data_IF_569803548879
#
_entry.id   IF_569803548879
#
_cell.length_a   1.000
_cell.length_b   1.000
_cell.length_c   1.000
_cell.angle_alpha   90.00
_cell.angle_beta   90.00
_cell.angle_gamma   90.00
#
_symmetry.space_group_name_H-M   'P 1'
#
loop_
_entity.id
_entity.type
_entity.pdbx_description
1 polymer ?
#
# COMPACT_ATOMS: atom_id res chain seq x y z
N UNK A 1 -13.86 -5.08 -13.67
CA UNK A 1 -12.82 -4.09 -13.79
C UNK A 1 -12.31 -3.46 -12.61
N UNK A 2 -12.81 -2.62 -11.79
CA UNK A 2 -12.73 -2.21 -10.19
C UNK A 2 -11.13 -2.66 -9.71
N UNK A 3 -11.36 -4.50 -9.67
CA UNK A 3 -9.69 -4.76 -9.38
C UNK A 3 -8.92 -4.15 -9.72
N UNK A 4 -8.34 -3.85 -11.05
CA UNK A 4 -7.46 -3.29 -11.75
C UNK A 4 -7.03 -2.24 -10.86
N UNK A 5 -8.25 -0.86 -10.90
CA UNK A 5 -7.99 0.25 -10.40
C UNK A 5 -7.76 0.32 -8.85
N UNK A 6 -8.59 -0.54 -8.30
CA UNK A 6 -8.01 -0.95 -6.72
C UNK A 6 -6.64 -1.79 -6.57
N UNK A 7 -6.12 -2.34 -7.33
CA UNK A 7 -4.04 -2.91 -7.11
C UNK A 7 -3.79 -1.43 -7.95
N UNK A 8 -4.27 -0.72 -8.73
CA UNK A 8 -2.84 0.65 -9.12
C UNK A 8 -3.28 1.47 -8.16
N UNK A 9 -4.76 1.74 -7.31
CA UNK A 9 -4.54 2.76 -6.45
C UNK A 9 -3.46 2.48 -4.94
N UNK A 10 -3.71 1.17 -4.43
CA UNK A 10 -3.38 0.46 -3.63
C UNK A 10 -1.47 0.08 -3.75
N UNK A 11 -1.38 -0.05 -4.94
CA UNK A 11 0.18 0.12 -5.54
C UNK A 11 0.81 1.77 -5.22
N UNK A 12 -0.20 2.59 -6.00
CA UNK A 12 0.16 4.66 -5.69
C UNK A 12 0.26 4.92 -4.59
N UNK A 13 -0.79 4.19 -3.65
CA UNK A 13 -0.44 4.58 -2.01
C UNK A 13 0.74 4.13 -1.39
N UNK A 14 1.00 2.77 -1.33
CA UNK A 14 2.28 2.15 -1.41
C UNK A 14 3.42 2.83 -1.99
N UNK A 15 3.53 3.93 -2.66
CA UNK A 15 4.69 4.12 -3.32
C UNK A 15 4.35 6.30 -2.52
N UNK A 16 3.43 6.32 -1.98
CA UNK A 16 2.76 7.64 -1.96
C UNK A 16 3.52 8.53 -0.90
N UNK A 17 4.75 6.98 0.43
CA UNK A 17 5.48 8.05 1.21
C UNK A 17 6.77 8.27 0.79
N UNK A 18 7.29 8.20 -0.33
CA UNK A 18 8.48 8.61 -1.30
C UNK A 18 7.90 10.31 -1.41
N UNK A 19 6.66 10.66 -1.57
CA UNK A 19 6.17 12.21 -2.09
C UNK A 19 6.64 12.98 -0.92
N UNK A 20 6.06 12.14 0.24
CA UNK A 20 6.58 13.01 1.88
C UNK A 20 8.18 13.57 1.78
N UNK A 21 8.96 12.03 1.54
CA UNK A 21 10.38 12.41 1.27
C UNK A 21 11.24 13.62 0.33
N UNK A 22 9.89 13.64 -0.59
CA UNK A 22 10.66 14.47 -1.66
C UNK A 22 9.84 16.00 -1.23
N UNK A 23 8.97 15.89 -0.72
CA UNK A 23 8.45 17.14 -0.35
C UNK A 23 9.65 17.67 0.69
N UNK A 24 9.69 17.16 1.58
CA UNK A 24 11.00 17.44 2.53
C UNK A 24 11.85 18.06 2.36
N UNK A 25 12.93 17.41 0.92
CA UNK A 25 13.96 17.68 0.48
C UNK A 25 13.60 18.75 -0.31
N UNK A 26 13.09 19.27 -0.82
CA UNK A 26 12.11 20.18 -1.32
C UNK A 26 11.94 21.72 -0.72
N UNK A 27 11.59 20.86 0.45
CA UNK A 27 11.52 22.11 1.63
C UNK A 27 13.02 22.96 1.93
N UNK A 28 14.03 22.45 2.35
CA UNK A 28 15.52 22.30 2.77
C UNK A 28 16.07 22.62 1.77
N UNK A 29 15.79 22.97 0.35
CA UNK A 29 16.08 23.31 -0.99
C UNK A 29 15.35 24.61 -1.75
N UNK A 30 14.48 25.02 -0.44
CA UNK A 30 13.70 26.28 -0.38
C UNK A 30 12.83 25.82 -1.80
N UNK A 31 12.32 25.20 -2.89
CA UNK A 31 11.54 24.97 -3.91
C UNK A 31 9.99 24.28 -3.06
N UNK A 32 9.92 25.52 -2.94
CA UNK A 32 8.02 25.59 -2.13
C UNK A 32 7.08 25.18 -3.11
N UNK A 33 7.12 25.57 -4.47
CA UNK A 33 6.28 24.93 -5.64
C UNK A 33 6.67 23.44 -5.56
N UNK A 34 7.69 23.01 -5.43
CA UNK A 34 8.03 20.97 -5.70
C UNK A 34 7.23 20.68 -4.38
N UNK A 35 8.04 21.34 -3.07
CA UNK A 35 7.09 21.05 -1.97
C UNK A 35 5.22 20.57 -1.86
N UNK A 36 5.11 21.71 -2.58
CA UNK A 36 3.35 22.16 -2.62
C UNK A 36 3.02 21.03 -3.63
N UNK A 37 3.34 20.68 -4.78
CA UNK A 37 3.23 19.66 -5.73
C UNK A 37 3.28 18.03 -4.90
N UNK A 38 4.13 17.92 -4.61
CA UNK A 38 4.30 16.32 -3.90
C UNK A 38 3.26 16.23 -2.64
N UNK A 39 3.15 17.45 -1.70
CA UNK A 39 2.35 16.68 -0.97
C UNK A 39 1.11 17.29 -1.63
N UNK A 40 0.41 17.65 -2.50
CA UNK A 40 -0.72 17.81 -3.16
C UNK A 40 -1.03 16.17 -3.89
N UNK A 41 0.13 15.54 -4.61
CA UNK A 41 0.01 14.48 -5.00
C UNK A 41 -0.27 13.41 -4.34
N UNK A 42 0.62 13.44 -3.06
CA UNK A 42 0.54 12.82 -1.69
C UNK A 42 -0.94 12.46 -1.65
N UNK A 43 -1.73 13.84 -1.10
CA UNK A 43 -2.93 13.77 -0.70
C UNK A 43 -3.98 13.16 -1.06
N UNK A 44 -3.90 13.58 -3.36
CA UNK A 44 -4.74 13.12 -3.49
C UNK A 44 -4.83 11.53 -3.95
N UNK A 45 -3.76 10.93 -3.82
CA UNK A 45 -3.20 9.49 -3.43
C UNK A 45 -4.18 9.15 -3.04
N UNK A 46 -3.25 9.08 -1.49
CA UNK A 46 -3.93 8.72 -0.44
C UNK A 46 -5.90 8.81 0.12
N UNK A 47 -6.54 10.37 -0.81
CA UNK A 47 -7.87 10.36 -0.62
C UNK A 47 -8.32 9.26 -1.96
N UNK A 48 -7.77 9.13 -2.63
CA UNK A 48 -8.36 8.31 -3.71
C UNK A 48 -8.40 6.66 -3.36
N UNK A 49 -7.12 6.03 -2.79
CA UNK A 49 -7.22 5.40 -1.76
C UNK A 49 -7.94 4.70 -0.71
N UNK A 50 -8.79 5.57 -0.02
CA UNK A 50 -9.68 5.16 1.00
C UNK A 50 -10.94 5.52 0.29
N UNK A 51 -11.00 5.97 -0.44
CA UNK A 51 -12.46 6.08 -1.53
C UNK A 51 -12.68 4.96 -1.82
N UNK A 52 -11.72 3.76 -2.66
CA UNK A 52 -11.88 2.87 -3.48
C UNK A 52 -11.71 1.51 -2.32
N UNK A 53 -10.85 2.02 -1.24
CA UNK A 53 -11.15 0.98 0.14
C UNK A 53 -12.83 0.84 0.18
N UNK A 54 -13.17 2.41 0.44
CA UNK A 54 -14.82 2.16 1.51
C UNK A 54 -15.64 1.73 0.33
N UNK A 55 -15.32 2.14 -1.14
CA UNK A 55 -16.23 1.73 -1.97
C UNK A 55 -16.71 0.09 -1.96
N UNK A 56 -15.18 -0.52 -1.87
CA UNK A 56 -15.14 -1.79 -2.41
C UNK A 56 -15.58 -2.48 -0.96
N UNK A 57 -15.71 -1.97 0.36
CA UNK A 57 -16.29 -2.59 1.40
C UNK A 57 -17.97 -2.64 1.53
N UNK A 58 -18.53 -1.52 0.85
CA UNK A 58 -19.72 -1.05 0.18
C UNK A 58 -20.65 -1.69 -0.38
N UNK A 59 -19.69 -2.37 -1.58
CA UNK A 59 -20.25 -2.47 -3.03
C UNK A 59 -20.03 -3.81 -3.63
N UNK A 60 -18.99 -4.94 -2.93
CA UNK A 60 -18.35 -6.01 -2.92
C UNK A 60 -19.03 -6.83 -2.38
N UNK A 61 -19.04 -7.83 -2.62
CA UNK A 61 -19.89 -9.09 -2.02
C UNK A 61 -18.96 -9.59 -0.52
N UNK A 62 -19.61 -10.46 0.11
CA UNK A 62 -18.78 -10.97 1.30
C UNK A 62 -18.63 -12.36 0.66
N UNK A 63 -17.22 -12.81 0.74
CA UNK A 63 -17.08 -14.35 0.74
C UNK A 63 -16.45 -15.00 2.32
N UNK A 64 -16.94 -16.19 2.22
CA UNK A 64 -16.26 -17.26 3.98
C UNK A 64 -15.19 -17.98 2.96
N UNK A 65 -13.75 -17.91 3.48
CA UNK A 65 -12.76 -18.48 3.12
C UNK A 65 -12.71 -19.59 4.25
N UNK A 66 -12.02 -20.51 4.24
CA UNK A 66 -11.42 -21.65 5.63
C UNK A 66 -10.11 -21.20 5.19
N UNK A 67 -9.24 -20.85 6.41
CA UNK A 67 -8.18 -20.23 6.73
C UNK A 67 -7.09 -21.73 7.07
N UNK A 68 -6.21 -22.04 6.20
CA UNK A 68 -5.53 -23.04 6.67
C UNK A 68 -4.08 -22.76 7.88
N UNK A 69 -3.88 -21.07 7.25
CA UNK A 69 -2.94 -20.15 8.05
C UNK A 69 -2.76 -19.48 7.68
N UNK A 70 -2.37 -18.34 8.73
CA UNK A 70 -2.26 -16.87 8.77
C UNK A 70 -1.67 -16.37 9.65
N UNK A 71 -0.34 -15.35 9.35
CA UNK A 71 0.53 -15.27 9.64
C UNK A 71 0.76 -13.42 9.81
N UNK A 72 0.90 -12.61 10.61
CA UNK A 72 1.46 -11.47 10.41
C UNK A 72 2.70 -11.10 9.17
N UNK A 73 2.39 -10.01 8.24
CA UNK A 73 3.18 -9.43 7.54
C UNK A 73 4.17 -8.76 7.31
N UNK A 74 5.27 -8.77 8.71
CA UNK A 74 5.92 -7.77 9.40
C UNK A 74 7.16 -7.17 8.58
N UNK A 75 7.76 -8.29 7.36
CA UNK A 75 8.75 -8.31 6.97
C UNK A 75 8.68 -7.34 6.14
N UNK A 76 7.85 -7.29 5.17
CA UNK A 76 7.81 -6.54 3.78
C UNK A 76 7.92 -5.05 4.42
N UNK A 77 7.29 -4.32 5.26
CA UNK A 77 7.22 -3.14 6.18
C UNK A 77 8.52 -2.43 6.40
N UNK A 78 9.40 -2.87 6.73
CA UNK A 78 10.95 -2.69 6.82
C UNK A 78 11.77 -2.29 5.52
N UNK A 79 11.56 -3.31 4.21
CA UNK A 79 11.74 -3.02 3.15
C UNK A 79 11.29 -1.81 2.24
N UNK A 80 10.08 -1.31 2.84
CA UNK A 80 9.18 -0.29 2.40
C UNK A 80 10.07 1.15 3.02
N UNK A 81 10.23 0.90 4.21
CA UNK A 81 10.66 2.07 5.13
C UNK A 81 11.92 2.68 4.49
N UNK A 82 12.96 1.48 4.50
CA UNK A 82 14.02 1.86 3.61
C UNK A 82 14.08 2.40 2.30
N UNK A 83 13.09 2.30 1.44
CA UNK A 83 12.88 2.67 -0.06
C UNK A 83 12.28 3.81 -0.32
N UNK A 84 11.48 4.04 0.92
CA UNK A 84 11.19 5.77 0.77
C UNK A 84 12.08 6.91 1.80
N UNK A 85 12.82 6.57 2.78
CA UNK A 85 14.59 7.53 2.59
C UNK A 85 15.60 7.30 1.51
N UNK A 86 14.94 6.07 0.52
CA UNK A 86 16.09 6.63 -0.47
C UNK A 86 16.79 8.07 -1.09
N UNK A 87 15.75 8.91 -1.61
CA UNK A 87 15.89 10.37 -1.86
C UNK A 87 16.69 11.09 -0.91
N UNK A 88 16.61 10.73 0.54
CA UNK A 88 17.16 11.27 1.42
C UNK A 88 19.69 11.02 1.45
N UNK A 89 18.96 9.53 1.18
CA UNK A 89 20.26 9.40 1.42
C UNK A 89 21.28 9.40 0.49
N UNK A 90 20.62 9.47 -1.10
CA UNK A 90 21.29 10.21 -2.27
C UNK A 90 21.43 11.77 -2.15
N UNK A 91 21.43 12.19 -1.60
CA UNK A 91 21.57 13.70 -1.11
C UNK A 91 20.26 14.97 -1.99
N UNK A 92 20.08 16.37 -1.75
CA UNK A 92 19.34 16.93 -2.12
C UNK A 92 19.55 17.22 -4.12
N UNK A 93 20.72 17.34 -4.13
CA UNK A 93 20.74 17.59 -5.85
C UNK A 93 20.19 16.91 -7.05
N UNK A 94 20.34 15.28 -6.73
CA UNK A 94 19.77 14.24 -7.31
C UNK A 94 18.67 14.73 -7.68
N UNK A 95 17.71 14.43 -6.18
CA UNK A 95 16.34 14.58 -6.16
C UNK A 95 15.58 15.48 -6.83
N UNK A 96 16.47 16.73 -6.98
CA UNK A 96 15.50 17.90 -7.10
C UNK A 96 15.60 18.27 -8.34
N UNK A 97 15.95 17.32 -9.43
CA UNK A 97 15.99 16.92 -11.01
C UNK A 97 14.58 15.94 -10.63
N UNK A 98 13.41 16.44 -11.32
CA UNK A 98 12.27 16.19 -11.84
C UNK A 98 12.12 14.77 -12.35
N UNK A 99 12.89 14.94 -13.50
CA UNK A 99 13.27 13.47 -14.27
C UNK A 99 14.07 12.42 -13.33
N UNK A 100 14.84 12.75 -12.52
CA UNK A 100 15.13 11.23 -11.44
C UNK A 100 14.33 11.20 -10.63
N UNK A 101 13.25 11.89 -10.12
CA UNK A 101 12.32 12.40 -9.25
C UNK A 101 10.91 11.41 -9.88
N UNK A 102 10.84 12.01 -10.64
CA UNK A 102 9.60 10.85 -11.80
C UNK A 102 10.34 9.55 -12.14
N UNK A 103 11.43 9.32 -12.67
CA UNK A 103 11.72 8.16 -12.80
C UNK A 103 11.69 7.05 -11.69
N UNK A 104 12.96 7.84 -10.25
CA UNK A 104 12.48 6.86 -9.31
C UNK A 104 10.81 6.07 -9.12
N UNK A 105 10.24 7.18 -9.31
CA UNK A 105 8.35 7.49 -8.27
C UNK A 105 7.71 6.20 -9.33
N UNK A 106 8.13 6.29 -10.17
CA UNK A 106 7.62 5.33 -11.43
C UNK A 106 7.73 3.99 -11.53
N UNK A 107 9.35 3.93 -11.39
CA UNK A 107 9.56 2.16 -10.77
C UNK A 107 9.49 2.03 -9.76
N UNK A 108 9.52 2.93 -8.74
CA UNK A 108 9.31 2.07 -7.53
C UNK A 108 7.68 1.91 -7.90
N UNK A 109 6.59 1.97 -8.54
CA UNK A 109 5.12 1.96 -8.46
C UNK A 109 5.19 0.34 -9.46
N UNK A 110 5.78 0.49 -10.37
CA UNK A 110 5.96 -0.61 -11.12
C UNK A 110 6.32 -1.72 -10.58
N UNK A 111 7.26 -1.54 -9.49
CA UNK A 111 7.97 -2.70 -8.83
C UNK A 111 7.23 -3.20 -7.98
N UNK A 112 6.97 -2.31 -6.75
CA UNK A 112 5.23 -3.16 -6.22
C UNK A 112 4.58 -3.24 -6.95
N UNK A 113 3.73 -2.81 -8.11
CA UNK A 113 2.84 -3.36 -8.91
C UNK A 113 2.80 -4.91 -9.39
N UNK A 114 4.34 -5.43 -9.49
CA UNK A 114 5.02 -6.73 -10.20
C UNK A 114 5.08 -7.80 -8.68
N UNK A 115 5.39 -7.13 -7.77
CA UNK A 115 6.09 -8.03 -6.91
C UNK A 115 4.48 -8.47 -5.92
N UNK A 116 3.52 -7.84 -6.30
CA UNK A 116 2.35 -8.29 -5.47
C UNK A 116 2.17 -7.71 -3.94
N UNK A 117 3.56 -6.99 -3.29
CA UNK A 117 3.21 -6.68 -2.36
C UNK A 117 3.22 -5.25 -2.21
N UNK A 118 2.04 -4.61 -2.79
CA UNK A 118 1.18 -3.47 -3.23
C UNK A 118 0.15 -3.57 -2.18
N UNK A 119 -0.22 -4.50 -1.26
CA UNK A 119 -1.10 -5.13 -0.55
C UNK A 119 -0.53 -4.02 1.04
N UNK A 120 0.94 -4.23 1.16
CA UNK A 120 1.49 -3.79 2.01
C UNK A 120 1.38 -2.21 1.82
N UNK A 121 0.57 -1.18 2.43
CA UNK A 121 0.68 0.36 2.31
C UNK A 121 0.36 1.01 3.62
N UNK A 122 1.60 1.43 4.40
CA UNK A 122 2.27 2.34 5.50
C UNK A 122 0.90 3.04 5.95
N UNK A 123 -0.02 3.87 5.02
CA UNK A 123 -1.03 4.66 5.16
C UNK A 123 -2.36 3.62 5.86
N UNK A 124 -2.51 2.45 5.35
CA UNK A 124 -3.48 2.12 5.76
C UNK A 124 -3.06 1.35 7.12
N UNK A 125 -1.96 1.37 7.32
CA UNK A 125 -1.69 0.98 8.36
C UNK A 125 -2.17 1.94 9.56
N UNK A 126 -1.78 3.51 9.45
CA UNK A 126 -1.96 4.61 10.27
C UNK A 126 -3.40 4.79 10.10
N UNK A 127 -4.30 4.04 9.21
CA UNK A 127 -6.22 3.78 9.54
C UNK A 127 -6.09 2.48 10.42
N UNK A 128 -5.22 1.86 10.57
CA UNK A 128 -5.73 0.74 11.98
C UNK A 128 -5.79 -0.63 10.96
N UNK A 129 -5.67 -0.85 9.93
CA UNK A 129 -5.13 -1.72 9.23
C UNK A 129 -3.85 -3.15 9.38
N UNK A 130 -3.71 -4.12 9.82
CA UNK A 130 -3.25 -4.88 10.27
C UNK A 130 -2.64 -5.75 8.82
N UNK A 131 -1.44 -6.60 8.67
CA UNK A 131 -1.55 -7.55 7.62
C UNK A 131 -1.25 -8.58 7.68
N UNK A 132 -1.90 -9.55 7.33
CA UNK A 132 -2.04 -11.24 7.33
C UNK A 132 -1.57 -12.09 5.97
N UNK A 133 -0.83 -12.45 5.60
CA UNK A 133 0.17 -13.25 4.78
C UNK A 133 -1.54 -14.78 5.51
N UNK A 134 -2.30 -14.92 4.69
CA UNK A 134 -3.49 -16.00 4.82
C UNK A 134 -3.18 -17.05 3.32
N UNK A 135 -3.68 -18.53 3.97
CA UNK A 135 -3.34 -19.74 2.67
C UNK A 135 -5.06 -20.41 3.15
N UNK A 136 -5.57 -20.49 2.07
CA UNK A 136 -6.68 -21.00 2.44
C UNK A 136 -6.88 -22.68 2.02
N UNK A 137 -7.96 -23.36 1.44
CA UNK A 137 -7.86 -24.97 1.74
C UNK A 137 -7.64 -25.25 0.72
N UNK A 138 -7.04 -24.93 -0.44
CA UNK A 138 -6.90 -24.81 -1.41
C UNK A 138 -5.93 -24.48 -2.08
N UNK A 139 -4.71 -23.94 -1.00
CA UNK A 139 -3.74 -23.92 -0.98
C UNK A 139 -2.71 -22.74 -1.33
N UNK A 140 -3.89 -21.45 -2.07
CA UNK A 140 -4.34 -20.38 -2.68
C UNK A 140 -3.52 -19.20 -1.41
N UNK A 141 -2.12 -18.32 -1.27
CA UNK A 141 -1.97 -17.79 -0.59
C UNK A 141 -2.30 -16.22 -0.93
N UNK A 142 -2.69 -15.69 0.22
CA UNK A 142 -3.63 -14.08 -0.09
C UNK A 142 -3.07 -13.32 0.92
N UNK A 143 -3.17 -12.04 0.64
CA UNK A 143 -3.40 -10.60 2.11
C UNK A 143 -4.73 -10.35 2.54
N UNK A 144 -4.84 -10.83 4.14
CA UNK A 144 -6.01 -9.92 4.57
C UNK A 144 -5.40 -8.72 4.96
N UNK A 145 -6.32 -7.95 5.22
CA UNK A 145 -6.04 -6.61 5.78
C UNK A 145 -6.99 -6.70 6.75
N UNK A 146 -7.46 -6.67 8.04
CA UNK A 146 -7.87 -6.89 9.26
C UNK A 146 -7.75 -5.31 10.55
N UNK A 147 -8.63 -4.83 10.45
CA UNK A 147 -8.98 -3.59 11.90
C UNK A 147 -8.22 -4.42 13.29
N UNK A 148 -8.93 -5.62 13.63
CA UNK A 148 -8.74 -6.58 14.58
C UNK A 148 -7.66 -7.40 14.19
N UNK A 149 -7.29 -7.94 15.22
CA UNK A 149 -5.88 -9.04 15.13
C UNK A 149 -7.04 -10.18 15.09
N UNK A 150 -6.27 -11.30 13.99
CA UNK A 150 -6.34 -12.33 13.49
C UNK A 150 -6.07 -13.27 14.48
N UNK A 151 -6.99 -13.68 15.96
CA UNK A 151 -6.65 -14.44 16.97
C UNK A 151 -6.04 -16.19 16.86
N UNK A 152 -7.29 -16.61 15.76
CA UNK A 152 -7.06 -17.81 15.27
C UNK A 152 -7.45 -18.27 13.44
N UNK A 153 -6.88 -18.53 13.01
CA UNK A 153 -6.85 -18.47 11.02
C UNK A 153 -7.27 -20.14 11.27
N UNK A 154 -6.66 -21.34 12.03
CA UNK A 154 -6.70 -22.06 11.57
C UNK A 154 -7.77 -23.53 11.90
N UNK A 155 -8.92 -23.62 10.83
CA UNK A 155 -10.10 -24.34 11.09
C UNK A 155 -10.97 -23.49 11.25
N UNK A 156 -10.94 -22.01 10.73
CA UNK A 156 -12.46 -21.49 10.94
C UNK A 156 -12.35 -20.59 10.08
N UNK A 157 -13.69 -20.38 9.03
CA UNK A 157 -14.29 -19.78 8.13
C UNK A 157 -14.50 -18.09 8.88
N UNK A 158 -13.67 -17.56 7.97
CA UNK A 158 -13.38 -15.95 7.85
C UNK A 158 -14.32 -15.39 6.70
N UNK A 159 -15.03 -14.13 6.82
CA UNK A 159 -16.11 -13.56 6.53
C UNK A 159 -14.58 -12.38 5.62
N UNK A 160 -15.07 -12.63 4.44
CA UNK A 160 -13.73 -11.59 3.64
C UNK A 160 -14.29 -10.85 2.50
N UNK A 161 -14.17 -9.46 2.32
CA UNK A 161 -14.36 -8.61 1.40
C UNK A 161 -13.22 -8.83 0.03
N UNK A 162 -13.34 -9.64 -1.06
CA UNK A 162 -12.24 -9.13 -2.09
C UNK A 162 -12.30 -7.29 -2.27
N UNK A 163 -10.90 -7.23 -2.31
CA UNK A 163 -10.42 -5.76 -2.77
C UNK A 163 -9.82 -5.79 -3.94
N UNK A 164 -8.84 -6.88 -4.51
CA UNK A 164 -8.34 -7.41 -5.61
C UNK A 164 -8.10 -8.94 -5.96
N UNK A 165 -7.17 -9.49 -6.86
CA UNK A 165 -7.08 -10.75 -7.03
C UNK A 165 -6.66 -11.59 -5.85
N UNK A 166 -5.52 -10.93 -4.67
CA UNK A 166 -5.09 -11.53 -4.21
C UNK A 166 -5.13 -10.94 -2.46
N UNK A 167 -6.26 -10.10 -2.56
CA UNK A 167 -6.19 -8.56 -1.33
C UNK A 167 -7.29 -9.39 -1.21
N UNK A 168 -7.93 -9.31 0.49
CA UNK A 168 -9.04 -8.74 0.95
C UNK A 168 -9.19 -8.53 2.17
N UNK A 169 -10.38 -7.58 3.02
CA UNK A 169 -10.28 -7.23 3.72
C UNK A 169 -11.26 -8.08 4.87
N UNK A 170 -10.70 -8.24 5.92
CA UNK A 170 -12.13 -9.07 7.03
C UNK A 170 -12.60 -8.15 7.84
N UNK A 171 -13.90 -8.86 7.97
CA UNK A 171 -15.24 -7.56 8.76
C UNK A 171 -15.33 -8.02 10.07
#
# INVERSE_FOLDING_TARGET
MLNKLAKYLLTASSVAPVFFTLAFLSCISKHYKFMIAYLSLCAIILLLCVLIVKYAIKYNSVTSKKLTTASPADKEITNYFLTYLFPLISGPDAFMDIRIASFFAVSLFFYISFSGSYSFNPLLSFWGYKYYEAEDDTGVSFVILSKKPLLKASGNRVNLIKLTDYTYIAI
#
